data_IF_073487537471
#
_entry.id   IF_073487537471
#
_cell.length_a   1.000
_cell.length_b   1.000
_cell.length_c   1.000
_cell.angle_alpha   90.00
_cell.angle_beta   90.00
_cell.angle_gamma   90.00
#
_symmetry.space_group_name_H-M   'P 1'
#
loop_
_entity.id
_entity.type
_entity.pdbx_description
1 polymer ?
#
# COMPACT_ATOMS: atom_id res chain seq x y z
N UNK A 1 -1.23 -21.15 -6.35
CA UNK A 1 -0.16 -20.52 -6.65
C UNK A 1 1.03 -20.92 -5.31
N UNK A 2 2.05 -21.28 -5.64
CA UNK A 2 2.75 -21.28 -4.73
C UNK A 2 3.89 -20.20 -4.67
N UNK A 3 3.62 -19.38 -3.31
CA UNK A 3 4.05 -17.83 -3.02
C UNK A 3 5.88 -17.84 -3.19
N UNK A 4 6.74 -17.51 -3.42
CA UNK A 4 8.08 -17.08 -3.95
C UNK A 4 8.70 -16.27 -2.63
N UNK A 5 9.95 -16.46 -2.37
CA UNK A 5 10.61 -15.81 -0.84
C UNK A 5 11.78 -15.18 -0.96
N UNK A 6 12.29 -14.80 -2.80
CA UNK A 6 13.51 -14.10 -3.29
C UNK A 6 13.81 -12.47 -2.26
N UNK A 7 12.89 -12.03 -1.28
CA UNK A 7 12.67 -10.65 -0.43
C UNK A 7 13.45 -11.68 0.95
N UNK A 8 13.74 -13.00 1.36
CA UNK A 8 14.75 -13.27 2.08
C UNK A 8 16.06 -13.18 1.90
N UNK A 9 16.12 -12.81 0.90
CA UNK A 9 17.65 -12.70 0.33
C UNK A 9 18.12 -11.39 -0.01
N UNK A 10 17.16 -10.53 -0.92
CA UNK A 10 17.43 -8.91 -1.03
C UNK A 10 16.61 -8.07 -0.39
N UNK A 11 15.91 -8.16 1.28
CA UNK A 11 15.72 -7.16 1.59
C UNK A 11 16.74 -7.73 3.35
N UNK A 12 16.95 -6.44 3.64
CA UNK A 12 17.91 -5.99 4.87
C UNK A 12 17.04 -6.92 6.14
N UNK A 13 17.81 -7.22 7.09
CA UNK A 13 17.30 -7.65 8.26
C UNK A 13 16.40 -6.97 9.12
N UNK A 14 16.69 -5.49 8.90
CA UNK A 14 16.29 -4.66 10.16
C UNK A 14 14.82 -4.17 9.72
N UNK A 15 14.96 -4.34 8.07
CA UNK A 15 13.45 -4.32 7.82
C UNK A 15 12.38 -5.86 7.70
N UNK A 16 13.12 -6.61 7.80
CA UNK A 16 12.17 -7.83 8.02
C UNK A 16 11.95 -8.24 8.73
N UNK A 17 12.83 -7.16 10.31
CA UNK A 17 12.59 -7.34 11.46
C UNK A 17 11.42 -6.65 11.67
N UNK A 18 10.57 -5.89 11.04
CA UNK A 18 9.32 -4.65 11.19
C UNK A 18 8.27 -5.12 10.31
N UNK A 19 8.43 -5.68 8.74
CA UNK A 19 7.83 -6.04 8.01
C UNK A 19 7.68 -7.47 7.67
N UNK A 20 6.07 -7.85 7.36
CA UNK A 20 5.72 -9.00 6.71
C UNK A 20 5.66 -8.79 5.28
N UNK A 21 6.32 -10.01 4.38
CA UNK A 21 6.56 -9.44 3.14
C UNK A 21 5.75 -11.31 2.70
N UNK A 22 5.52 -11.09 1.72
CA UNK A 22 4.85 -12.07 0.29
C UNK A 22 5.00 -11.55 -1.19
N UNK A 23 5.37 -12.41 -1.75
CA UNK A 23 5.84 -12.28 -3.11
C UNK A 23 5.27 -14.02 -4.09
N UNK A 24 5.01 -12.80 -5.20
CA UNK A 24 4.63 -14.07 -6.69
C UNK A 24 6.16 -13.85 -7.15
N UNK A 25 6.36 -14.69 -8.47
CA UNK A 25 7.33 -14.60 -9.19
C UNK A 25 9.13 -14.15 -8.77
N UNK A 26 9.19 -14.07 -7.77
CA UNK A 26 10.62 -13.22 -7.55
C UNK A 26 10.32 -11.87 -7.42
N UNK A 27 9.18 -11.52 -7.26
CA UNK A 27 9.14 -9.92 -7.76
C UNK A 27 9.96 -9.39 -6.79
N UNK A 28 10.39 -9.20 -5.69
CA UNK A 28 11.55 -8.53 -4.77
C UNK A 28 12.98 -8.80 -5.57
N UNK A 29 13.42 -9.94 -6.01
CA UNK A 29 14.84 -10.40 -6.92
C UNK A 29 14.73 -9.48 -8.51
N UNK A 30 13.64 -9.39 -9.12
CA UNK A 30 12.99 -8.81 -10.39
C UNK A 30 12.82 -7.14 -10.30
N UNK A 31 12.56 -6.72 -8.68
CA UNK A 31 12.63 -5.31 -8.54
C UNK A 31 13.88 -4.85 -8.57
N UNK A 32 14.52 -5.45 -7.99
CA UNK A 32 16.03 -5.12 -7.75
C UNK A 32 17.23 -5.10 -8.97
N UNK A 33 16.60 -5.73 -9.81
CA UNK A 33 17.84 -5.95 -11.09
C UNK A 33 17.16 -5.49 -12.37
N UNK A 34 15.70 -5.21 -12.26
CA UNK A 34 15.07 -4.32 -13.42
C UNK A 34 14.90 -2.87 -12.94
N UNK A 35 15.01 -2.35 -11.81
CA UNK A 35 14.78 -1.32 -11.32
C UNK A 35 15.36 -1.03 -9.77
N UNK A 36 16.38 -0.94 -10.12
CA UNK A 36 17.70 -0.59 -8.48
C UNK A 36 17.57 0.28 -7.71
N UNK A 37 16.60 1.44 -8.38
CA UNK A 37 16.91 2.67 -8.20
C UNK A 37 15.83 3.01 -7.25
N UNK A 38 14.46 1.94 -8.00
CA UNK A 38 13.05 1.88 -7.23
C UNK A 38 13.17 1.07 -5.90
N UNK A 39 14.04 0.05 -5.86
CA UNK A 39 14.51 -1.21 -5.17
C UNK A 39 14.67 -0.30 -3.51
N UNK A 40 15.98 -0.03 -4.19
CA UNK A 40 16.65 1.21 -2.80
C UNK A 40 15.70 2.31 -2.52
N UNK A 41 15.00 3.04 -2.98
CA UNK A 41 14.03 3.89 -2.17
C UNK A 41 13.01 3.50 -1.48
N UNK A 42 12.70 2.34 -1.80
CA UNK A 42 11.49 1.29 -1.12
C UNK A 42 12.21 0.94 0.20
N UNK A 43 13.47 0.26 -0.30
CA UNK A 43 14.08 0.25 1.29
C UNK A 43 14.12 1.12 2.03
N UNK A 44 15.18 2.36 1.70
CA UNK A 44 15.14 3.26 2.55
C UNK A 44 13.52 3.92 2.81
N UNK A 45 13.00 4.02 2.33
CA UNK A 45 11.28 4.13 2.63
C UNK A 45 10.72 3.62 3.49
N UNK A 46 10.77 2.33 3.35
CA UNK A 46 10.72 1.37 4.80
C UNK A 46 10.98 1.51 6.11
N UNK A 47 12.71 1.43 5.80
CA UNK A 47 13.72 1.44 6.68
C UNK A 47 13.41 2.87 7.66
N UNK A 48 13.12 3.84 7.27
CA UNK A 48 12.84 5.22 7.32
C UNK A 48 11.63 5.35 8.12
N UNK A 49 10.47 4.39 8.00
CA UNK A 49 8.90 5.02 8.20
C UNK A 49 9.12 3.77 9.99
N UNK A 50 8.11 4.68 10.68
CA UNK A 50 7.77 4.35 11.83
C UNK A 50 5.94 5.00 12.50
N UNK A 51 5.82 4.16 12.85
CA UNK A 51 4.14 4.32 13.39
C UNK A 51 4.17 4.82 14.92
N UNK A 52 3.99 6.10 15.16
CA UNK A 52 3.65 7.09 16.79
C UNK A 52 2.47 6.95 16.94
N UNK A 53 2.34 7.44 18.01
CA UNK A 53 1.47 7.56 19.09
C UNK A 53 0.47 9.02 18.30
N UNK A 54 1.13 9.67 17.83
CA UNK A 54 0.51 10.71 17.07
C UNK A 54 -0.15 10.49 15.76
N UNK A 55 0.54 9.32 14.86
CA UNK A 55 0.13 8.75 13.62
C UNK A 55 -1.07 7.86 13.92
N UNK A 56 -1.10 7.26 14.96
CA UNK A 56 -2.12 6.18 15.13
C UNK A 56 -3.26 6.57 15.63
N UNK A 57 -3.14 7.64 16.52
CA UNK A 57 -4.35 8.94 16.91
C UNK A 57 -4.71 10.23 16.55
N UNK A 58 -4.41 10.10 15.08
CA UNK A 58 -4.74 11.18 14.32
C UNK A 58 -6.17 10.65 13.56
N UNK A 59 -7.30 11.16 13.59
CA UNK A 59 -8.64 10.90 13.23
C UNK A 59 -8.25 11.01 11.66
N UNK A 60 -8.66 9.80 11.10
CA UNK A 60 -8.81 10.42 9.36
C UNK A 60 -9.66 8.96 8.72
N UNK A 61 -10.34 9.23 7.27
CA UNK A 61 -10.68 8.11 6.34
C UNK A 61 -9.55 7.53 5.71
N UNK A 62 -9.65 7.14 4.17
CA UNK A 62 -9.09 6.94 3.17
C UNK A 62 -7.54 6.66 3.31
N UNK A 63 -7.34 8.26 3.08
CA UNK A 63 -6.21 8.85 3.00
C UNK A 63 -5.48 9.16 4.63
N UNK A 64 -5.10 8.29 5.72
CA UNK A 64 -4.71 8.58 6.57
C UNK A 64 -3.59 9.39 6.38
N UNK A 65 -2.92 9.97 8.01
CA UNK A 65 -1.45 10.46 7.76
C UNK A 65 -0.58 9.47 7.51
N UNK A 66 -0.41 8.26 7.95
CA UNK A 66 0.33 7.01 7.52
C UNK A 66 0.41 7.18 5.45
N UNK A 67 -0.68 7.12 5.07
CA UNK A 67 -1.10 6.71 4.17
C UNK A 67 -0.01 8.05 2.82
N UNK A 68 -0.50 8.86 3.80
CA UNK A 68 -0.03 10.34 3.09
C UNK A 68 1.56 10.58 2.98
N UNK A 69 2.03 10.12 4.35
CA UNK A 69 3.35 10.07 4.39
C UNK A 69 4.39 9.21 3.44
N UNK A 70 3.90 8.00 3.41
CA UNK A 70 4.40 7.17 2.88
C UNK A 70 4.29 7.46 1.59
N UNK A 71 3.54 7.97 0.48
CA UNK A 71 3.13 8.65 -1.05
C UNK A 71 4.00 9.71 -0.64
N UNK A 72 4.28 10.82 0.28
CA UNK A 72 4.98 11.62 0.43
C UNK A 72 6.92 11.17 0.40
N UNK A 73 6.85 10.61 0.98
CA UNK A 73 8.35 9.97 1.05
C UNK A 73 8.67 9.45 -0.03
N UNK A 74 8.05 8.86 -0.95
CA UNK A 74 8.25 8.24 -2.40
C UNK A 74 8.26 9.40 -3.27
N UNK A 75 7.41 10.82 -3.48
CA UNK A 75 7.18 11.98 -4.15
C UNK A 75 8.44 11.94 -4.05
N UNK A 76 9.35 12.57 -2.92
CA UNK A 76 10.52 13.64 -2.71
C UNK A 76 12.04 12.33 -3.56
N UNK A 77 11.32 11.34 -3.56
CA UNK A 77 12.67 10.75 -4.63
C UNK A 77 12.80 10.00 -6.08
N UNK A 78 11.52 11.11 -6.01
CA UNK A 78 10.96 11.47 -7.71
C UNK A 78 9.89 10.45 -8.23
N UNK A 79 9.19 9.57 -8.01
CA UNK A 79 8.53 8.86 -7.71
C UNK A 79 6.79 9.76 -7.60
N UNK A 80 6.26 9.07 -8.75
CA UNK A 80 5.31 10.40 -9.72
C UNK A 80 3.67 9.22 -9.62
N UNK A 81 2.49 10.17 -9.41
CA UNK A 81 1.14 9.53 -10.08
C UNK A 81 1.11 9.29 -11.31
N UNK A 82 0.82 8.10 -11.91
CA UNK A 82 0.49 7.92 -13.06
C UNK A 82 -1.20 7.85 -13.78
N UNK A 83 -1.69 8.01 -14.72
CA UNK A 83 -3.03 7.36 -15.22
C UNK A 83 -2.59 6.47 -16.49
N UNK A 84 -3.18 5.36 -16.56
CA UNK A 84 -3.13 4.47 -17.67
C UNK A 84 -4.28 4.45 -18.59
N UNK A 85 -4.08 4.64 -20.11
CA UNK A 85 -5.22 4.32 -20.61
C UNK A 85 -4.52 3.24 -21.89
N UNK A 86 -5.25 2.34 -22.18
CA UNK A 86 -5.36 1.22 -22.98
C UNK A 86 -6.27 0.43 -23.94
N UNK A 87 -5.62 0.83 -25.09
CA UNK A 87 -6.99 0.26 -26.57
C UNK A 87 -5.94 -1.25 -26.73
N UNK A 88 -6.96 -2.20 -26.91
CA UNK A 88 -6.86 -3.41 -26.94
C UNK A 88 -7.72 -3.77 -28.70
N UNK A 89 -6.91 -4.02 -29.89
CA UNK A 89 -7.69 -4.70 -30.78
C UNK A 89 -7.33 -6.25 -31.20
N UNK A 90 -8.24 -6.85 -30.90
CA UNK A 90 -7.99 -8.80 -31.31
C UNK A 90 -8.58 -8.56 -32.86
N UNK A 91 -7.56 -9.18 -33.53
CA UNK A 91 -7.79 -9.98 -34.94
C UNK A 91 -8.14 -10.82 -34.97
N UNK A 92 -8.45 -12.29 -34.66
CA UNK A 92 -8.65 -13.44 -35.70
C UNK A 92 -8.88 -13.37 -36.74
N UNK A 93 -7.48 -14.04 -37.69
CA UNK A 93 -7.66 -14.15 -39.37
C UNK A 93 -8.21 -15.58 -39.17
N UNK A 94 -9.31 -15.83 -39.73
CA UNK A 94 -9.78 -17.58 -39.81
C UNK A 94 -9.63 -17.72 -41.64
N UNK A 95 -8.41 -18.42 -41.86
CA UNK A 95 -8.40 -19.44 -43.48
C UNK A 95 -9.15 -19.98 -43.63
N UNK A 96 -9.22 -20.23 -44.69
CA UNK A 96 -10.67 -20.88 -46.05
C UNK A 96 -9.39 -22.61 -45.07
N UNK A 97 -10.48 -23.96 -45.35
CA UNK A 97 -9.54 -25.05 -45.49
C UNK A 97 -9.59 -25.08 -46.50
N UNK A 98 -8.75 -25.32 -47.08
CA UNK A 98 -7.96 -25.94 -48.35
C UNK A 98 -9.06 -27.42 -49.18
N UNK A 99 -9.31 -27.72 -48.23
CA UNK A 99 -9.73 -28.89 -48.62
C UNK A 99 -11.75 -29.23 -48.83
N UNK A 100 -11.84 -27.81 -47.91
CA UNK A 100 -13.56 -28.05 -48.02
C UNK A 100 -14.08 -28.47 -49.53
N UNK A 101 -15.26 -29.11 -49.25
CA UNK A 101 -16.24 -29.29 -50.45
C UNK A 101 -16.79 -27.98 -50.84
N UNK A 102 -17.19 -27.13 -50.30
CA UNK A 102 -17.36 -25.89 -51.13
C UNK A 102 -16.58 -24.77 -50.80
N UNK A 103 -16.09 -23.77 -51.45
CA UNK A 103 -15.39 -22.58 -51.40
C UNK A 103 -15.80 -22.02 -50.19
N UNK A 104 -14.89 -21.51 -49.54
CA UNK A 104 -14.33 -21.36 -48.29
C UNK A 104 -13.66 -19.51 -48.69
N UNK A 105 -14.08 -18.21 -48.16
CA UNK A 105 -13.84 -17.19 -48.17
C UNK A 105 -12.43 -17.55 -46.73
N UNK A 106 -11.63 -16.70 -46.86
CA UNK A 106 -10.86 -15.90 -45.34
C UNK A 106 -11.49 -14.88 -45.08
N UNK A 107 -11.60 -15.05 -43.52
CA UNK A 107 -12.79 -13.87 -43.22
C UNK A 107 -11.88 -13.67 -41.96
N UNK A 108 -11.95 -12.12 -41.30
CA UNK A 108 -11.89 -11.58 -40.27
C UNK A 108 -12.89 -11.27 -39.57
N UNK A 109 -12.70 -11.23 -38.07
CA UNK A 109 -13.25 -11.24 -36.79
C UNK A 109 -12.46 -10.11 -36.16
N UNK A 110 -12.79 -8.68 -35.91
CA UNK A 110 -12.19 -7.86 -35.00
C UNK A 110 -12.92 -7.42 -34.02
N UNK A 111 -11.94 -7.42 -32.59
CA UNK A 111 -13.12 -6.52 -31.82
C UNK A 111 -11.65 -5.18 -31.29
N UNK A 112 -12.52 -4.27 -30.32
CA UNK A 112 -11.58 -3.44 -29.98
C UNK A 112 -11.97 -3.02 -28.53
N UNK A 113 -11.57 -3.12 -27.44
CA UNK A 113 -12.04 -3.04 -26.17
C UNK A 113 -10.73 -1.77 -25.98
N UNK A 114 -11.50 -0.64 -24.56
CA UNK A 114 -10.69 0.40 -24.13
C UNK A 114 -10.47 0.38 -22.76
N UNK A 115 -9.74 0.57 -22.07
CA UNK A 115 -9.51 -0.01 -20.36
C UNK A 115 -8.65 1.00 -19.91
N UNK A 116 -8.39 1.08 -18.42
CA UNK A 116 -7.97 2.11 -17.86
C UNK A 116 -8.75 3.45 -17.50
N UNK A 117 -7.72 4.43 -16.85
CA UNK A 117 -8.57 5.36 -16.57
C UNK A 117 -8.64 5.24 -14.66
N UNK A 118 -7.91 4.63 -14.14
CA UNK A 118 -7.38 4.57 -12.82
C UNK A 118 -5.93 4.85 -12.99
N UNK A 119 -5.62 5.98 -11.14
CA UNK A 119 -4.71 6.02 -10.88
C UNK A 119 -3.97 5.09 -10.53
N UNK A 120 -2.60 4.97 -10.51
CA UNK A 120 -1.31 4.44 -9.82
C UNK A 120 -0.64 5.35 -8.87
N UNK A 121 -0.92 5.25 -7.35
CA UNK A 121 -0.07 6.25 -6.78
C UNK A 121 1.41 6.63 -6.99
N UNK A 122 2.27 5.30 -6.87
CA UNK A 122 3.39 5.70 -6.70
C UNK A 122 4.26 4.53 -8.51
N UNK A 123 4.91 5.54 -9.41
CA UNK A 123 4.92 4.93 -10.44
C UNK A 123 7.11 5.80 -10.75
N UNK A 124 7.83 4.68 -10.35
CA UNK A 124 9.42 4.80 -10.90
C UNK A 124 9.71 3.99 -11.91
N UNK A 125 10.13 4.21 -13.09
CA UNK A 125 10.29 3.52 -14.39
C UNK A 125 9.42 2.35 -14.50
N UNK A 126 10.05 1.64 -14.02
CA UNK A 126 9.09 0.12 -14.89
C UNK A 126 8.49 -0.08 -13.31
N UNK A 127 8.58 0.15 -12.14
CA UNK A 127 8.11 -0.21 -11.15
C UNK A 127 6.61 0.86 -10.81
N UNK A 128 5.65 -0.13 -10.02
CA UNK A 128 4.87 0.45 -9.30
C UNK A 128 4.35 -0.12 -7.90
N UNK A 129 4.10 0.49 -7.20
CA UNK A 129 3.25 0.56 -5.84
C UNK A 129 2.43 1.36 -5.51
N UNK A 130 1.30 1.18 -4.90
CA UNK A 130 0.38 1.59 -4.16
C UNK A 130 0.68 1.50 -2.39
N UNK A 131 0.39 2.64 -1.83
CA UNK A 131 0.14 2.45 -0.28
C UNK A 131 -1.06 2.69 -0.17
N UNK A 132 -2.07 1.47 0.63
CA UNK A 132 -2.92 1.16 1.04
C UNK A 132 -3.21 1.20 2.61
N UNK A 133 -3.80 1.43 2.84
CA UNK A 133 -3.63 1.68 4.79
C UNK A 133 -5.02 1.01 5.25
N UNK A 134 -5.93 1.43 4.69
CA UNK A 134 -7.18 1.08 5.04
C UNK A 134 -8.32 0.73 3.59
N UNK A 135 -7.48 -0.02 2.40
CA UNK A 135 -8.50 -0.34 1.47
C UNK A 135 -9.85 -0.32 1.19
N UNK A 136 -10.87 -0.35 0.65
CA UNK A 136 -11.67 -1.14 0.41
C UNK A 136 -11.63 -2.41 -0.46
N UNK A 137 -12.19 -3.69 -0.21
CA UNK A 137 -11.73 -4.64 -0.64
C UNK A 137 -11.73 -4.61 -2.86
N UNK A 138 -12.84 -4.54 -3.05
CA UNK A 138 -12.58 -3.48 -4.23
C UNK A 138 -11.44 -2.67 -4.80
N UNK A 139 -10.62 -1.73 -3.87
CA UNK A 139 -9.85 -1.46 -4.63
C UNK A 139 -8.13 -2.26 -4.81
N UNK A 140 -8.02 -3.59 -3.88
CA UNK A 140 -6.95 -4.42 -3.88
C UNK A 140 -7.75 -4.94 -5.21
N UNK A 141 -8.90 -5.25 -5.67
CA UNK A 141 -9.23 -6.40 -6.61
C UNK A 141 -8.93 -5.59 -7.89
N UNK A 142 -8.57 -3.97 -7.89
CA UNK A 142 -8.77 -3.11 -8.95
C UNK A 142 -7.31 -2.91 -9.41
N UNK A 143 -6.40 -3.09 -8.27
CA UNK A 143 -5.25 -2.71 -8.36
C UNK A 143 -4.28 -3.57 -8.95
N UNK A 144 -4.78 -5.10 -8.39
CA UNK A 144 -4.19 -6.27 -9.28
C UNK A 144 -4.53 -6.27 -10.86
N UNK A 145 -5.68 -6.21 -11.20
CA UNK A 145 -6.25 -5.77 -12.66
C UNK A 145 -5.35 -4.65 -13.05
N UNK A 146 -5.11 -3.94 -12.74
CA UNK A 146 -4.10 -2.52 -13.43
C UNK A 146 -2.96 -3.14 -13.72
N UNK A 147 -2.10 -3.21 -12.21
CA UNK A 147 -0.39 -4.32 -12.32
C UNK A 147 -0.90 -5.62 -13.10
N UNK A 148 -1.45 -6.01 -13.88
CA UNK A 148 -1.46 -7.42 -14.56
C UNK A 148 -1.66 -6.52 -16.29
N UNK A 149 -2.77 -6.03 -15.70
CA UNK A 149 -2.76 -5.24 -17.88
C UNK A 149 -1.54 -3.99 -18.21
N UNK A 150 -0.83 -3.69 -17.40
CA UNK A 150 0.17 -2.74 -17.43
C UNK A 150 1.63 -4.04 -17.82
N UNK A 151 1.18 -4.76 -16.87
CA UNK A 151 2.67 -6.25 -17.38
C UNK A 151 2.38 -6.50 -18.45
N UNK A 152 0.94 -7.34 -18.51
CA UNK A 152 0.74 -7.98 -19.87
C UNK A 152 0.86 -6.61 -21.53
N UNK A 153 0.80 -5.44 -20.92
CA UNK A 153 1.12 -4.37 -21.56
C UNK A 153 2.45 -3.85 -22.02
N UNK A 154 3.61 -4.62 -21.37
CA UNK A 154 4.53 -4.44 -20.85
C UNK A 154 5.34 -3.17 -20.93
N UNK A 155 4.62 -2.44 -19.92
CA UNK A 155 4.77 -1.50 -19.44
C UNK A 155 5.50 -1.06 -17.96
N UNK A 156 5.10 -2.29 -17.19
CA UNK A 156 5.44 -2.32 -15.75
C UNK A 156 6.69 -3.78 -15.73
N UNK A 157 7.24 -3.78 -15.01
CA UNK A 157 7.92 -5.29 -14.88
C UNK A 157 7.46 -5.81 -13.28
N UNK A 158 6.97 -5.13 -12.90
CA UNK A 158 6.31 -5.50 -11.44
C UNK A 158 5.36 -4.86 -10.54
N UNK A 159 4.78 -5.09 -9.68
CA UNK A 159 3.76 -4.47 -8.83
C UNK A 159 4.00 -4.72 -7.05
N UNK A 160 4.06 -3.34 -6.26
CA UNK A 160 4.05 -3.43 -5.23
C UNK A 160 2.86 -2.93 -4.39
N UNK A 161 2.67 -4.10 -3.79
CA UNK A 161 1.44 -3.01 -2.10
C UNK A 161 1.83 -3.03 -0.83
N UNK A 162 2.09 -1.97 -0.47
CA UNK A 162 2.58 -1.73 0.98
C UNK A 162 0.96 -1.68 2.31
N UNK A 163 0.71 -2.41 2.42
CA UNK A 163 -0.70 -2.53 3.46
C UNK A 163 -0.71 -2.75 5.08
N UNK A 164 -1.12 -2.19 5.70
CA UNK A 164 -1.19 -2.67 6.87
C UNK A 164 -1.15 -4.12 7.07
N UNK A 165 -0.54 -4.67 8.54
CA UNK A 165 -1.05 -6.26 9.33
C UNK A 165 -2.45 -6.43 9.02
N UNK A 166 -2.77 -7.22 9.85
CA UNK A 166 -4.29 -8.29 10.18
C UNK A 166 -4.71 -7.37 11.82
N UNK A 167 -4.81 -8.84 12.27
CA UNK A 167 -5.62 -8.82 13.64
C UNK A 167 -4.67 -7.80 14.71
N UNK A 168 -3.36 -8.35 14.63
CA UNK A 168 -2.51 -8.21 15.31
C UNK A 168 -2.10 -6.74 15.96
N UNK A 169 -1.49 -5.48 14.86
CA UNK A 169 -1.80 -4.32 14.51
C UNK A 169 -3.18 -3.52 14.83
N UNK A 170 -4.47 -4.33 14.54
CA UNK A 170 -5.70 -3.71 14.99
C UNK A 170 -5.62 -4.02 16.49
N UNK A 171 -5.50 -5.01 17.09
CA UNK A 171 -5.32 -5.30 18.46
C UNK A 171 -4.41 -4.02 19.06
N UNK A 172 -3.48 -4.01 19.00
CA UNK A 172 -2.23 -2.82 19.04
C UNK A 172 -2.97 -1.28 18.88
N UNK A 173 -3.45 -0.93 17.76
CA UNK A 173 -3.61 0.27 17.72
C UNK A 173 -4.73 1.19 18.87
N UNK A 174 -6.19 -0.39 19.05
CA UNK A 174 -7.15 0.16 19.40
C UNK A 174 -6.71 0.38 21.25
N UNK A 175 -5.85 -0.86 21.83
CA UNK A 175 -5.37 -0.80 23.19
C UNK A 175 -4.51 0.62 23.24
N UNK A 176 -3.95 0.85 22.71
CA UNK A 176 -3.29 2.04 22.41
C UNK A 176 -3.84 3.08 22.61
N UNK A 177 -5.23 3.36 21.68
CA UNK A 177 -6.02 4.67 21.75
C UNK A 177 -6.95 4.47 22.73
N UNK A 178 -7.37 3.16 23.51
CA UNK A 178 -8.05 3.09 24.95
C UNK A 178 -6.94 3.91 25.84
N UNK A 179 -5.69 3.35 26.06
CA UNK A 179 -4.47 4.11 26.70
C UNK A 179 -4.49 5.88 26.60
N UNK A 180 -4.81 6.25 25.42
CA UNK A 180 -4.80 7.80 25.05
C UNK A 180 -5.54 8.85 25.36
N UNK A 181 -6.79 7.58 25.16
CA UNK A 181 -7.95 8.07 25.81
C UNK A 181 -8.15 8.53 27.17
N UNK A 182 -7.78 7.36 28.18
CA UNK A 182 -7.33 7.37 29.79
C UNK A 182 -7.32 8.63 30.19
N UNK A 183 -5.90 9.26 29.74
CA UNK A 183 -5.04 10.33 29.92
C UNK A 183 -6.26 11.34 30.24
N UNK A 184 -5.87 11.88 31.67
CA UNK A 184 -6.53 13.14 31.75
C UNK A 184 -5.83 14.66 31.45
N UNK A 185 -6.57 14.74 30.24
CA UNK A 185 -5.96 16.46 29.71
C UNK A 185 -7.05 17.72 30.33
N UNK A 186 -6.23 18.53 30.76
CA UNK A 186 -6.98 19.42 31.10
C UNK A 186 -8.07 20.31 29.55
N UNK A 187 -9.13 20.62 30.18
CA UNK A 187 -10.55 21.05 29.64
C UNK A 187 -10.33 22.06 28.22
N UNK A 188 -9.30 22.80 28.92
CA UNK A 188 -8.39 24.10 27.52
C UNK A 188 -8.04 23.78 26.39
N UNK A 189 -7.35 22.72 26.78
CA UNK A 189 -6.96 22.06 25.32
C UNK A 189 -8.00 21.69 24.21
N UNK A 190 -8.70 22.52 24.00
CA UNK A 190 -9.99 22.42 22.86
C UNK A 190 -9.50 21.43 21.65
N UNK A 191 -8.58 22.02 21.24
CA UNK A 191 -8.64 21.44 19.78
C UNK A 191 -8.08 19.49 20.37
N UNK A 192 -7.44 18.96 21.33
CA UNK A 192 -7.25 18.09 21.65
C UNK A 192 -8.37 16.81 22.07
N UNK A 193 -9.22 17.93 22.28
CA UNK A 193 -10.67 16.98 22.81
C UNK A 193 -11.50 16.82 21.75
N UNK A 194 -11.65 17.70 20.91
CA UNK A 194 -12.04 17.47 19.48
C UNK A 194 -11.38 16.58 19.00
N UNK A 195 -9.68 16.48 18.44
CA UNK A 195 -9.33 15.16 18.10
C UNK A 195 -9.93 14.01 18.44
N UNK A 196 -10.49 13.59 19.99
CA UNK A 196 -9.90 12.43 20.47
C UNK A 196 -11.97 12.02 20.39
N UNK A 197 -13.01 13.55 20.33
CA UNK A 197 -14.07 13.24 20.15
C UNK A 197 -14.30 12.28 18.54
N UNK A 198 -13.39 12.37 17.57
CA UNK A 198 -13.33 12.01 16.38
C UNK A 198 -12.53 10.92 15.68
N UNK A 199 -11.58 10.73 16.92
CA UNK A 199 -10.98 8.86 16.68
C UNK A 199 -12.08 7.82 16.99
N UNK A 200 -12.53 7.08 16.39
CA UNK A 200 -13.13 5.80 17.03
C UNK A 200 -12.02 5.25 17.60
N UNK A 201 -12.98 3.96 18.52
CA UNK A 201 -11.97 3.40 19.14
C UNK A 201 -11.06 2.54 18.69
N UNK A 202 -12.35 1.87 17.29
CA UNK A 202 -11.60 0.64 16.89
C UNK A 202 -11.63 0.63 15.32
N UNK A 203 -10.97 1.67 14.53
CA UNK A 203 -10.37 2.14 13.33
C UNK A 203 -9.81 1.52 12.41
N UNK A 204 -9.45 0.44 12.72
CA UNK A 204 -8.76 -0.63 11.69
C UNK A 204 -10.36 -1.67 11.54
N UNK A 205 -11.59 -1.91 12.47
CA UNK A 205 -12.42 -3.34 12.54
C UNK A 205 -13.28 -3.16 11.48
N UNK A 206 -13.57 -2.34 10.66
CA UNK A 206 -14.06 -2.36 9.68
C UNK A 206 -14.16 -3.48 8.45
N UNK A 207 -14.73 -4.36 8.61
CA UNK A 207 -14.69 -5.73 8.23
C UNK A 207 -15.06 -5.44 6.02
N UNK A 208 -15.46 -4.12 6.15
CA UNK A 208 -15.55 -3.81 4.15
C UNK A 208 -13.81 -3.72 3.98
N UNK A 209 -12.75 -3.26 5.11
CA UNK A 209 -11.49 -3.03 4.27
C UNK A 209 -10.77 -4.11 4.04
N UNK A 210 -9.70 -4.44 3.62
CA UNK A 210 -8.51 -5.05 3.22
C UNK A 210 -7.46 -4.45 4.30
N UNK A 211 -6.65 -5.73 4.33
CA UNK A 211 -5.14 -5.71 5.03
C UNK A 211 -4.54 -7.31 4.44
N UNK A 212 -3.45 -6.58 5.00
CA UNK A 212 -2.54 -8.41 4.69
C UNK A 212 -2.85 -9.77 4.96
N UNK A 213 -3.66 -9.93 5.50
CA UNK A 213 -4.22 -11.26 6.29
C UNK A 213 -5.73 -11.15 5.03
N UNK A 214 -6.36 -10.08 3.71
CA UNK A 214 -7.14 -10.50 3.11
C UNK A 214 -6.39 -10.47 1.44
N UNK A 215 -4.97 -10.13 1.47
CA UNK A 215 -4.19 -9.93 0.13
C UNK A 215 -3.31 -10.89 0.20
N UNK A 216 -2.69 -11.65 1.12
CA UNK A 216 -2.35 -12.89 0.56
C UNK A 216 -3.13 -14.15 -0.08
N UNK A 217 -4.23 -14.49 0.55
CA UNK A 217 -5.22 -15.53 -0.34
C UNK A 217 -5.29 -14.74 -1.84
N UNK A 218 -5.25 -13.43 -2.27
CA UNK A 218 -5.41 -12.90 -4.06
C UNK A 218 -4.15 -13.12 -4.17
N UNK A 219 -2.89 -13.46 -3.87
CA UNK A 219 -1.96 -13.79 -4.00
C UNK A 219 -1.65 -15.41 -4.31
N UNK A 220 -2.25 -15.71 -3.17
CA UNK A 220 -2.08 -17.19 -3.44
C UNK A 220 -3.25 -17.94 -4.19
N UNK A 221 -4.53 -16.91 -4.64
CA UNK A 221 -5.38 -17.52 -5.63
C UNK A 221 -4.58 -16.83 -7.37
N UNK A 222 -3.69 -16.34 -7.19
CA UNK A 222 -3.03 -16.13 -8.30
C UNK A 222 -3.40 -14.72 -9.12
N UNK A 223 -4.12 -13.78 -8.44
CA UNK A 223 -4.67 -12.58 -9.35
C UNK A 223 -3.63 -11.81 -9.70
N UNK A 224 -2.65 -11.96 -9.54
CA UNK A 224 -1.42 -11.03 -10.30
C UNK A 224 -1.08 -11.68 -11.76
N UNK A 225 -1.77 -12.83 -12.09
CA UNK A 225 -1.63 -13.31 -13.10
C UNK A 225 -0.26 -13.88 -13.64
N UNK A 226 0.62 -13.31 -14.49
CA UNK A 226 1.75 -12.82 -15.04
C UNK A 226 2.68 -11.93 -14.93
N UNK A 227 1.88 -10.95 -14.05
CA UNK A 227 2.57 -9.87 -13.17
C UNK A 227 3.20 -10.12 -12.05
N UNK A 228 4.85 -10.35 -11.51
CA UNK A 228 5.21 -10.09 -10.35
C UNK A 228 4.83 -9.05 -9.47
N UNK A 229 4.29 -10.00 -8.35
CA UNK A 229 3.64 -9.27 -7.22
C UNK A 229 4.54 -9.32 -6.07
N UNK A 230 4.87 -7.93 -5.30
CA UNK A 230 5.19 -8.19 -4.04
C UNK A 230 4.43 -7.21 -2.76
N UNK A 231 3.73 -7.72 -1.98
CA UNK A 231 3.12 -7.37 -1.03
C UNK A 231 4.12 -7.11 0.29
N UNK A 232 3.89 -6.17 0.45
CA UNK A 232 4.50 -5.60 1.98
C UNK A 232 3.42 -5.45 3.30
N UNK A 233 3.57 -5.56 4.34
CA UNK A 233 3.01 -5.25 5.80
C UNK A 233 3.47 -4.34 6.45
N UNK A 234 3.04 -3.19 6.99
CA UNK A 234 3.18 -2.63 7.92
C UNK A 234 2.71 -3.33 9.16
N UNK A 235 3.50 -3.52 10.12
CA UNK A 235 3.53 -4.54 11.48
C UNK A 235 3.01 -3.20 12.72
N UNK A 236 3.15 -3.94 13.83
CA UNK A 236 2.80 -2.86 14.80
C UNK A 236 4.34 -3.05 15.21
N UNK A 237 5.31 -3.60 15.04
CA UNK A 237 6.65 -3.55 15.57
C UNK A 237 7.38 -2.69 14.57
N UNK A 238 6.91 -1.86 13.46
CA UNK A 238 7.10 -0.24 13.10
C UNK A 238 7.11 0.42 14.56
N UNK A 239 6.05 0.42 15.41
CA UNK A 239 5.89 1.74 16.27
C UNK A 239 7.16 2.10 16.72
N UNK A 240 7.43 3.38 17.65
CA UNK A 240 8.34 3.67 18.07
C UNK A 240 7.86 4.32 19.20
N UNK A 241 7.76 3.82 20.64
CA UNK A 241 7.47 4.08 22.26
C UNK A 241 7.56 5.83 21.93
N UNK A 242 7.02 6.34 22.69
CA UNK A 242 7.70 7.91 23.31
C UNK A 242 8.63 7.50 24.16
N UNK A 243 9.87 8.51 24.12
CA UNK A 243 10.67 8.48 25.00
C UNK A 243 10.42 8.05 26.57
N UNK A 244 9.65 8.95 26.91
CA UNK A 244 8.89 8.84 28.14
C UNK A 244 7.84 8.12 28.46
N UNK A 245 6.77 8.60 28.80
CA UNK A 245 5.36 7.72 28.73
C UNK A 245 3.84 7.95 27.60
N UNK A 246 3.25 7.20 27.30
CA UNK A 246 2.29 7.76 26.33
C UNK A 246 1.77 9.33 27.35
N UNK A 247 1.28 9.09 28.39
CA UNK A 247 0.66 10.06 29.08
C UNK A 247 1.47 11.61 28.57
N UNK A 248 2.30 11.59 28.79
CA UNK A 248 3.49 12.65 28.55
C UNK A 248 3.35 12.84 26.91
N UNK A 249 3.35 12.31 26.18
CA UNK A 249 3.28 12.08 24.81
C UNK A 249 1.94 12.70 24.17
N UNK A 250 0.95 12.06 24.89
CA UNK A 250 -0.39 13.12 25.16
C UNK A 250 -0.48 14.48 25.12
N UNK A 251 0.07 14.76 26.56
CA UNK A 251 0.48 16.08 26.90
C UNK A 251 0.71 17.28 25.84
N UNK A 252 1.98 16.49 24.92
CA UNK A 252 3.15 17.33 24.18
C UNK A 252 2.34 17.45 22.78
N UNK A 253 1.34 16.45 22.74
CA UNK A 253 0.49 16.33 21.56
C UNK A 253 -0.39 17.71 21.86
N UNK A 254 -0.75 17.40 22.54
CA UNK A 254 -2.83 18.20 23.13
C UNK A 254 -2.03 19.76 23.11
N UNK A 255 -0.70 20.27 23.47
CA UNK A 255 0.26 21.73 23.56
C UNK A 255 0.40 21.82 22.39
N UNK A 256 0.86 20.79 21.73
CA UNK A 256 1.50 20.98 19.94
C UNK A 256 -0.17 21.78 19.01
N UNK A 257 -1.02 21.17 19.06
CA UNK A 257 -1.92 21.41 18.31
C UNK A 257 -2.71 22.55 18.93
N UNK A 258 -2.86 22.84 19.87
CA UNK A 258 -3.21 24.02 20.79
C UNK A 258 -2.84 25.24 20.20
N UNK A 259 -1.42 25.21 20.11
CA UNK A 259 -0.47 26.30 19.50
C UNK A 259 -0.33 26.21 18.06
N UNK A 260 -0.96 25.15 17.04
CA UNK A 260 -0.83 25.17 15.80
C UNK A 260 0.07 24.81 15.29
N UNK A 261 1.19 24.44 15.96
CA UNK A 261 2.75 23.81 15.77
C UNK A 261 2.85 22.36 15.89
N UNK A 262 3.33 21.65 14.91
CA UNK A 262 3.92 20.54 14.83
C UNK A 262 4.66 20.24 15.81
N UNK A 263 4.19 18.74 16.49
CA UNK A 263 4.87 18.04 17.33
C UNK A 263 6.40 17.91 17.12
N UNK A 264 7.01 17.68 16.52
CA UNK A 264 8.10 17.93 15.82
C UNK A 264 8.99 19.45 16.37
N UNK A 265 8.33 20.05 15.95
CA UNK A 265 8.44 21.75 16.58
C UNK A 265 9.35 21.81 18.04
N UNK A 266 8.50 21.00 19.20
CA UNK A 266 8.41 21.40 20.42
C UNK A 266 9.70 20.61 21.23
N UNK A 267 10.66 20.16 20.39
CA UNK A 267 11.57 18.97 20.93
C UNK A 267 11.46 18.50 22.07
N UNK A 268 12.32 17.25 21.89
CA UNK A 268 12.13 16.59 23.14
C UNK A 268 12.61 16.85 24.41
N UNK A 269 12.48 17.82 25.33
CA UNK A 269 13.04 18.05 26.63
C UNK A 269 12.19 17.52 27.68
#
# INVERSE_FOLDING_TARGET
MQLTDSWATTFPSDVLDRYDVRETRNASAVMQITTPQAFADMIEVLDGFHLTVDKLTTPGGSKTVVARELDESFRVRGWREARFDQDLITKLTIFPWTSAPSHESQRVVQTRNEYGGHKIDNVLDRAVLDVEWNPKDGNLDRDFGNYVSLHEGGVIDMGVILTRSGDTLRHFVRDLIAEVKAVNVPTEYTVWHERMRKLADDPLGTSTTSNFGKLVPRLERGDGRGCPILAVAITERCYVPPPRTVAEEVFRLAVALQDGISATELGDE
#
